data_IF_746233324786
#
_entry.id   IF_746233324786
#
_cell.length_a   1.000
_cell.length_b   1.000
_cell.length_c   1.000
_cell.angle_alpha   90.00
_cell.angle_beta   90.00
_cell.angle_gamma   90.00
#
_symmetry.space_group_name_H-M   'P 1'
#
loop_
_entity.id
_entity.type
_entity.pdbx_description
1 polymer ?
#
# COMPACT_ATOMS: atom_id res chain seq x y z
N UNK A 1 -12.44 4.15 -14.38
CA UNK A 1 -12.44 5.71 -13.60
C UNK A 1 -11.41 5.17 -12.47
N UNK A 2 -11.16 6.61 -11.43
CA UNK A 2 -10.46 6.47 -10.06
C UNK A 2 -11.05 7.57 -9.28
N UNK A 3 -11.56 7.10 -8.51
CA UNK A 3 -12.07 8.38 -7.20
C UNK A 3 -11.29 8.46 -6.21
N UNK A 4 -10.99 9.55 -5.62
CA UNK A 4 -10.51 9.38 -3.89
C UNK A 4 -11.33 10.28 -3.14
N UNK A 5 -11.85 9.55 -2.15
CA UNK A 5 -13.01 10.29 -1.27
C UNK A 5 -12.86 10.11 0.18
N UNK A 6 -13.27 10.78 1.31
CA UNK A 6 -13.53 10.54 2.63
C UNK A 6 -15.19 10.22 2.52
N UNK A 7 -15.66 8.88 2.88
CA UNK A 7 -17.20 8.79 3.41
C UNK A 7 -17.25 9.18 4.42
N UNK A 8 -18.56 9.93 4.18
CA UNK A 8 -19.73 10.64 5.38
C UNK A 8 -18.98 9.83 6.61
N UNK A 9 -18.95 10.54 7.56
CA UNK A 9 -18.54 10.16 8.90
C UNK A 9 -17.02 9.11 9.42
N UNK A 10 -16.54 8.87 8.16
CA UNK A 10 -14.83 8.41 8.37
C UNK A 10 -14.20 9.54 8.25
N UNK A 11 -12.52 9.53 8.98
CA UNK A 11 -11.42 10.00 9.05
C UNK A 11 -10.82 9.66 7.92
N UNK A 12 -11.05 8.66 6.93
CA UNK A 12 -9.94 8.44 6.34
C UNK A 12 -10.33 7.98 4.88
N UNK A 13 -9.51 8.20 3.89
CA UNK A 13 -9.48 8.13 2.60
C UNK A 13 -10.01 6.72 2.15
N UNK A 14 -10.42 6.55 0.85
CA UNK A 14 -10.70 5.60 0.23
C UNK A 14 -10.70 5.94 -1.43
N UNK A 15 -9.94 4.73 -1.86
CA UNK A 15 -9.84 4.98 -3.60
C UNK A 15 -10.60 3.67 -3.85
N UNK A 16 -11.48 4.11 -4.66
CA UNK A 16 -12.36 3.31 -5.78
C UNK A 16 -10.99 3.79 -6.83
N UNK A 17 -11.15 2.35 -7.83
CA UNK A 17 -10.80 2.30 -9.16
C UNK A 17 -11.95 1.33 -9.69
N UNK A 18 -12.51 1.64 -10.76
CA UNK A 18 -13.58 1.06 -11.62
C UNK A 18 -12.67 0.87 -12.73
N UNK A 19 -12.56 -0.91 -13.12
CA UNK A 19 -11.85 -1.17 -14.76
C UNK A 19 -13.16 -1.69 -15.23
N UNK A 20 -13.62 -2.14 -16.32
CA UNK A 20 -14.44 -2.96 -17.27
C UNK A 20 -15.11 -3.59 -16.47
N UNK A 21 -14.96 -4.46 -15.80
CA UNK A 21 -15.63 -5.75 -15.17
C UNK A 21 -15.82 -6.00 -13.57
N UNK A 22 -14.75 -4.96 -12.69
CA UNK A 22 -14.42 -4.59 -11.62
C UNK A 22 -14.51 -3.65 -10.78
N UNK A 23 -14.91 -4.02 -9.54
CA UNK A 23 -14.79 -2.41 -8.48
C UNK A 23 -13.46 -2.85 -7.84
N UNK A 24 -12.58 -2.40 -7.16
CA UNK A 24 -11.93 -2.25 -6.66
C UNK A 24 -11.66 -1.80 -5.34
N UNK A 25 -11.95 -1.13 -4.10
CA UNK A 25 -12.06 -0.26 -2.95
C UNK A 25 -10.91 -0.26 -2.09
N UNK A 26 -9.77 0.68 -2.19
CA UNK A 26 -8.68 0.46 -1.13
C UNK A 26 -8.67 1.10 -0.30
N UNK A 27 -8.66 0.93 1.06
CA UNK A 27 -8.29 1.42 2.66
C UNK A 27 -6.91 2.10 2.39
N UNK A 28 -6.99 3.59 2.77
CA UNK A 28 -6.09 4.81 2.94
C UNK A 28 -4.20 3.95 3.53
N UNK A 29 -4.62 2.92 4.28
CA UNK A 29 -3.45 2.17 4.73
C UNK A 29 -2.83 1.66 3.61
N UNK A 30 -3.66 1.04 3.03
CA UNK A 30 -2.83 0.03 1.46
C UNK A 30 -2.49 1.62 0.73
N UNK A 31 -3.07 2.07 0.05
CA UNK A 31 -2.54 3.44 -0.71
C UNK A 31 -1.26 3.75 -0.48
N UNK A 32 -1.02 4.17 1.26
CA UNK A 32 -0.12 4.62 1.29
C UNK A 32 1.11 3.68 1.71
N UNK A 33 0.81 2.52 1.56
CA UNK A 33 1.76 1.67 1.74
C UNK A 33 2.18 1.40 0.11
N UNK A 34 1.19 1.50 -0.76
CA UNK A 34 1.60 1.15 -2.19
C UNK A 34 2.64 2.64 -2.89
N UNK A 35 2.19 4.28 -2.13
CA UNK A 35 2.92 4.98 -2.14
C UNK A 35 4.41 5.19 -2.21
N UNK A 36 4.20 4.39 -0.73
CA UNK A 36 5.84 4.42 0.13
C UNK A 36 6.75 3.85 -0.39
N UNK A 37 6.19 2.30 -1.29
CA UNK A 37 7.08 1.24 -1.92
C UNK A 37 7.49 1.69 -3.30
N UNK A 38 6.44 2.89 -3.85
CA UNK A 38 6.85 3.44 -5.26
C UNK A 38 7.96 4.64 -5.37
N UNK A 39 7.74 5.10 -4.05
CA UNK A 39 8.65 6.54 -3.65
C UNK A 39 9.75 5.74 -3.61
N UNK A 40 10.09 4.80 -2.84
CA UNK A 40 11.32 4.13 -2.17
C UNK A 40 12.38 3.62 -3.49
N UNK A 41 11.40 2.98 -4.62
CA UNK A 41 12.34 2.55 -5.63
C UNK A 41 12.32 3.83 -6.61
N UNK A 42 11.39 4.58 -6.41
CA UNK A 42 11.88 6.07 -7.91
C UNK A 42 12.66 6.57 -7.05
N UNK A 43 13.41 7.44 -5.58
CA UNK A 43 14.19 8.00 -5.12
C UNK A 43 15.37 7.54 -4.62
N UNK A 44 15.61 5.96 -4.37
CA UNK A 44 16.94 5.18 -4.12
C UNK A 44 17.50 4.91 -5.26
N UNK A 45 18.88 5.18 -5.24
CA UNK A 45 19.97 5.36 -6.65
C UNK A 45 19.99 4.06 -6.52
N UNK A 46 20.00 2.98 -6.44
CA UNK A 46 20.08 1.46 -6.85
C UNK A 46 19.09 0.79 -6.22
N UNK A 47 17.89 0.83 -5.90
CA UNK A 47 16.45 -0.31 -5.30
C UNK A 47 16.15 -0.49 -6.52
N UNK A 48 15.39 -1.45 -6.73
CA UNK A 48 14.84 -1.81 -7.93
C UNK A 48 13.55 -3.02 -7.75
N UNK A 49 13.84 -3.54 -6.57
CA UNK A 49 12.18 -3.92 -6.07
C UNK A 49 12.16 -3.91 -4.48
N UNK A 50 10.99 -3.86 -3.82
CA UNK A 50 10.18 -4.16 -2.75
C UNK A 50 9.22 -4.74 -2.80
N UNK A 51 9.13 -5.70 -1.60
CA UNK A 51 8.19 -6.72 -1.63
C UNK A 51 7.33 -6.18 -0.09
N UNK A 52 6.08 -5.53 -0.11
CA UNK A 52 4.67 -5.55 0.52
C UNK A 52 4.81 -6.83 1.28
N UNK A 53 4.30 -7.06 2.88
CA UNK A 53 3.93 -8.01 3.20
C UNK A 53 2.83 -7.58 4.61
N UNK A 54 2.07 -8.54 4.80
CA UNK A 54 0.96 -8.38 5.54
C UNK A 54 1.39 -8.67 6.86
N UNK A 55 1.29 -7.58 7.83
CA UNK A 55 2.31 -7.52 9.06
C UNK A 55 0.77 -6.57 10.31
N UNK A 56 0.66 -7.75 11.20
CA UNK A 56 0.17 -7.04 12.42
C UNK A 56 0.87 -5.83 13.38
N UNK A 57 0.87 -4.51 13.41
CA UNK A 57 1.53 -3.78 13.81
C UNK A 57 0.38 -3.97 15.20
N UNK A 58 1.40 -3.68 16.49
CA UNK A 58 0.61 -4.03 17.94
C UNK A 58 0.77 -2.25 18.50
N UNK A 59 1.81 -1.84 17.73
CA UNK A 59 2.08 -0.22 18.49
C UNK A 59 1.80 0.94 17.12
N UNK A 60 1.28 2.27 17.33
CA UNK A 60 1.07 2.81 16.37
C UNK A 60 -0.28 4.14 17.07
N UNK A 61 -0.34 4.68 16.05
CA UNK A 61 -1.74 5.19 16.22
C UNK A 61 -2.82 4.99 16.92
N UNK A 62 -3.49 5.84 17.54
CA UNK A 62 -5.21 4.86 17.73
C UNK A 62 -5.83 5.04 16.52
N UNK A 63 -6.98 4.44 16.33
CA UNK A 63 -7.54 3.99 15.47
C UNK A 63 -6.92 3.74 13.96
N UNK A 64 -5.80 3.23 13.95
CA UNK A 64 -5.38 2.87 12.63
C UNK A 64 -5.45 1.26 12.42
N UNK A 65 -5.71 0.83 11.06
CA UNK A 65 -5.62 -0.58 10.75
C UNK A 65 -4.86 -1.63 11.76
N UNK A 66 -5.06 -2.66 12.57
CA UNK A 66 -3.53 -3.31 12.98
C UNK A 66 -3.07 -3.97 12.16
N UNK A 67 -3.48 -4.41 10.93
CA UNK A 67 -2.80 -5.16 9.80
C UNK A 67 -2.92 -4.38 8.71
N UNK A 68 -1.59 -3.62 8.43
CA UNK A 68 -0.62 -3.14 7.48
C UNK A 68 -0.18 -3.84 6.64
N UNK A 69 0.49 -3.13 5.28
CA UNK A 69 1.32 -3.67 4.10
C UNK A 69 2.59 -2.81 4.27
N UNK A 70 3.71 -3.42 5.07
CA UNK A 70 5.35 -3.00 5.38
C UNK A 70 5.94 -4.01 4.48
N UNK A 71 6.80 -3.30 4.59
CA UNK A 71 8.38 -3.35 3.26
C UNK A 71 8.96 -4.65 4.12
N UNK A 72 8.90 -5.76 3.77
CA UNK A 72 9.43 -7.24 3.41
C UNK A 72 11.15 -6.92 3.50
N UNK A 73 11.58 -8.12 4.21
CA UNK A 73 13.35 -7.43 4.32
C UNK A 73 14.22 -8.92 3.23
N UNK A 74 12.93 -9.36 2.02
CA UNK A 74 13.69 -10.41 1.22
C UNK A 74 14.87 -9.51 0.33
N UNK A 75 15.69 -10.15 -0.59
CA UNK A 75 16.33 -9.60 -1.47
C UNK A 75 15.57 -9.38 -2.79
N UNK A 76 16.17 -7.92 -3.22
CA UNK A 76 15.47 -7.60 -4.31
C UNK A 76 15.87 -8.61 -5.70
N UNK A 77 16.67 -9.64 -5.64
CA UNK A 77 17.12 -10.48 -7.02
C UNK A 77 15.66 -11.21 -6.95
N UNK A 78 15.74 -11.85 -5.93
CA UNK A 78 14.40 -13.04 -5.67
C UNK A 78 12.96 -11.78 -6.04
N UNK A 79 12.63 -11.41 -5.85
CA UNK A 79 11.53 -10.43 -5.98
C UNK A 79 11.59 -10.18 -7.80
N UNK A 80 12.35 -9.52 -8.24
CA UNK A 80 12.78 -9.46 -9.42
C UNK A 80 11.98 -11.51 -10.11
N UNK A 81 12.74 -12.02 -9.79
CA UNK A 81 12.42 -13.37 -10.30
C UNK A 81 11.33 -13.78 -10.17
N UNK A 82 10.63 -13.29 -9.32
CA UNK A 82 8.82 -13.79 -9.11
C UNK A 82 7.53 -12.69 -10.26
N UNK A 83 8.48 -11.94 -10.56
CA UNK A 83 7.60 -11.02 -11.24
C UNK A 83 7.75 -11.16 -13.24
#
# INVERSE_FOLDING_TARGET
>A
MFVAFIPLGHKHVRLLIEIKDQCILLQEATIAAIVRAYINITTHLTRKAIKLTRTCISYGKKNYAKYQLIESNRLENEIIDEV
#
